data_IF_493278709495
#
_entry.id   IF_493278709495
#
_cell.length_a   1.000
_cell.length_b   1.000
_cell.length_c   1.000
_cell.angle_alpha   90.00
_cell.angle_beta   90.00
_cell.angle_gamma   90.00
#
_symmetry.space_group_name_H-M   'P 1'
#
loop_
_entity.id
_entity.type
_entity.pdbx_description
1 polymer ?
#
# COMPACT_ATOMS: atom_id res chain seq x y z
N UNK A 1 -17.12 4.37 -17.70
CA UNK A 1 -16.48 3.38 -17.63
C UNK A 1 -16.58 3.02 -16.11
N UNK A 2 -17.73 3.10 -15.58
CA UNK A 2 -17.72 3.14 -13.68
C UNK A 2 -17.60 1.95 -12.93
N UNK A 3 -18.81 0.77 -13.78
CA UNK A 3 -18.41 -0.23 -12.80
C UNK A 3 -17.19 -0.88 -12.85
N UNK A 4 -16.30 -0.90 -13.96
CA UNK A 4 -14.58 -1.06 -14.30
C UNK A 4 -14.05 -0.15 -12.91
N UNK A 5 -13.70 0.76 -12.65
CA UNK A 5 -13.27 1.69 -12.27
C UNK A 5 -13.53 1.28 -10.88
N UNK A 6 -15.12 0.97 -10.49
CA UNK A 6 -15.13 0.74 -9.11
C UNK A 6 -14.52 -0.79 -8.48
N UNK A 7 -14.56 -1.87 -9.39
CA UNK A 7 -14.09 -2.98 -9.69
C UNK A 7 -12.64 -2.74 -8.77
N UNK A 8 -12.03 -2.13 -9.80
CA UNK A 8 -10.79 -1.94 -9.41
C UNK A 8 -10.43 -1.15 -8.72
N UNK A 9 -11.59 -0.02 -8.22
CA UNK A 9 -11.35 0.63 -6.42
C UNK A 9 -11.46 -0.22 -5.48
N UNK A 10 -12.30 -1.59 -5.66
CA UNK A 10 -12.16 -2.17 -5.08
C UNK A 10 -10.99 -3.15 -4.83
N UNK A 11 -10.71 -3.52 -5.37
CA UNK A 11 -9.33 -4.90 -5.51
C UNK A 11 -7.72 -3.68 -4.89
N UNK A 12 -7.89 -2.67 -5.04
CA UNK A 12 -6.89 -1.64 -4.54
C UNK A 12 -7.32 -1.80 -2.94
N UNK A 13 -8.19 -1.65 -2.67
CA UNK A 13 -8.44 -1.47 -1.14
C UNK A 13 -7.82 -2.95 -0.61
N UNK A 14 -8.65 -4.19 -1.57
CA UNK A 14 -8.21 -5.41 -1.07
C UNK A 14 -6.77 -5.73 -1.16
N UNK A 15 -5.76 -4.99 -2.10
CA UNK A 15 -4.39 -4.78 -1.34
C UNK A 15 -4.27 -4.08 -0.03
N UNK A 16 -4.86 -3.23 0.39
CA UNK A 16 -4.62 -2.33 1.55
C UNK A 16 -4.67 -3.41 2.78
N UNK A 17 -5.92 -4.41 2.92
CA UNK A 17 -6.23 -4.94 3.79
C UNK A 17 -5.19 -6.27 3.57
N UNK A 18 -4.87 -6.82 2.61
CA UNK A 18 -4.12 -7.91 2.11
C UNK A 18 -2.47 -7.52 3.13
N UNK A 19 -2.01 -6.21 2.73
CA UNK A 19 -0.78 -5.83 3.16
C UNK A 19 -0.99 -6.00 5.03
N UNK A 20 -2.04 -4.57 5.19
CA UNK A 20 -1.74 -5.08 6.57
C UNK A 20 -2.83 -6.47 7.43
N UNK A 21 -3.26 -6.90 6.90
CA UNK A 21 -3.08 -8.46 7.22
C UNK A 21 -2.07 -9.42 7.56
N UNK A 22 -1.13 -8.99 6.65
CA UNK A 22 0.10 -9.23 6.48
C UNK A 22 1.17 -8.87 8.26
N UNK A 23 1.00 -7.45 8.34
CA UNK A 23 1.27 -7.41 9.47
C UNK A 23 0.64 -7.42 10.66
N UNK A 24 -0.68 -7.67 10.75
CA UNK A 24 -1.52 -8.09 12.43
C UNK A 24 -0.78 -9.27 12.84
N UNK A 25 -0.53 -10.15 11.65
CA UNK A 25 0.15 -11.47 11.36
C UNK A 25 1.03 -11.87 12.51
N UNK A 26 1.75 -10.54 12.38
CA UNK A 26 3.60 -10.10 12.70
C UNK A 26 3.28 -9.14 14.02
N UNK A 27 2.17 -8.75 14.60
CA UNK A 27 2.09 -8.17 16.04
C UNK A 27 2.90 -8.62 17.21
N UNK A 28 2.32 -9.91 16.96
CA UNK A 28 2.87 -10.73 18.66
C UNK A 28 4.51 -11.08 18.23
N UNK A 29 5.00 -11.20 17.58
CA UNK A 29 6.37 -11.43 17.01
C UNK A 29 7.45 -10.34 17.16
N UNK A 30 6.40 -8.69 16.82
CA UNK A 30 7.13 -7.20 16.98
C UNK A 30 7.25 -7.26 18.24
N UNK A 31 6.49 -7.46 19.29
CA UNK A 31 5.94 -7.06 20.71
C UNK A 31 7.62 -8.17 21.50
N UNK A 32 7.90 -9.13 20.65
CA UNK A 32 8.66 -10.13 21.03
C UNK A 32 10.32 -9.49 20.86
N UNK A 33 10.49 -8.85 19.47
CA UNK A 33 11.34 -7.98 18.40
C UNK A 33 11.65 -9.76 18.08
N UNK A 34 11.27 -9.99 17.46
CA UNK A 34 11.40 -11.30 16.31
C UNK A 34 10.40 -11.09 15.36
N UNK A 35 9.50 -9.83 14.63
CA UNK A 35 9.13 -9.22 13.59
C UNK A 35 9.80 -9.48 12.48
N UNK A 36 9.04 -9.97 11.52
CA UNK A 36 9.46 -9.95 9.88
C UNK A 36 8.60 -9.32 9.51
N UNK A 37 8.89 -8.92 7.60
CA UNK A 37 8.24 -8.65 6.90
C UNK A 37 7.07 -10.12 6.83
N UNK A 38 6.05 -10.00 6.75
CA UNK A 38 5.72 -10.77 5.85
C UNK A 38 5.56 -11.15 4.42
N UNK A 39 5.35 -12.00 4.12
CA UNK A 39 4.96 -12.14 1.84
C UNK A 39 3.86 -11.07 1.67
N UNK A 40 2.61 -11.54 2.45
CA UNK A 40 1.45 -10.96 2.30
C UNK A 40 1.61 -9.15 2.02
N UNK A 41 2.81 -8.93 2.72
CA UNK A 41 3.22 -6.91 2.94
C UNK A 41 3.41 -6.75 1.83
N UNK A 42 4.52 -7.83 1.18
CA UNK A 42 4.89 -7.12 0.12
C UNK A 42 3.99 -7.26 -1.54
N UNK A 43 3.24 -8.64 -1.09
CA UNK A 43 1.86 -9.07 -2.12
C UNK A 43 0.27 -7.67 -1.93
N UNK A 44 0.42 -7.14 -1.01
CA UNK A 44 -0.61 -6.62 -0.98
C UNK A 44 -0.08 -5.25 -1.23
N UNK A 45 0.92 -4.86 -1.19
CA UNK A 45 2.08 -3.51 -1.41
C UNK A 45 1.89 -3.30 -3.16
N UNK A 46 2.50 -4.95 -3.89
CA UNK A 46 2.49 -4.49 -5.30
C UNK A 46 0.96 -4.73 -5.98
N UNK A 47 0.23 -5.69 -5.22
CA UNK A 47 -1.42 -5.34 -5.41
C UNK A 47 -1.85 -3.81 -5.66
N UNK A 48 -1.60 -3.23 -4.37
CA UNK A 48 -2.19 -1.49 -4.62
C UNK A 48 -1.40 -0.73 -5.87
N UNK A 49 0.16 -1.09 -5.90
CA UNK A 49 0.66 -0.31 -7.39
C UNK A 49 0.17 -0.34 -8.44
N UNK A 50 -0.07 -2.57 -9.22
CA UNK A 50 -0.64 -2.51 -10.01
C UNK A 50 -2.10 -1.95 -10.51
N UNK A 51 -2.78 -2.28 -9.56
CA UNK A 51 -4.32 -1.33 -9.12
C UNK A 51 -4.69 0.27 -9.44
N UNK A 52 -3.74 0.62 -8.90
CA UNK A 52 -3.67 2.06 -8.70
C UNK A 52 -2.99 2.54 -9.96
N UNK A 53 -2.06 1.84 -10.97
CA UNK A 53 -2.13 2.04 -12.26
C UNK A 53 -3.03 1.73 -13.17
N UNK A 54 -3.93 0.66 -12.77
CA UNK A 54 -4.57 0.53 -13.95
C UNK A 54 -5.72 1.43 -13.54
N UNK A 55 -5.90 2.11 -12.37
CA UNK A 55 -6.93 2.87 -11.87
C UNK A 55 -6.61 4.22 -12.55
N UNK A 56 -5.48 4.86 -12.92
CA UNK A 56 -5.25 5.95 -13.21
C UNK A 56 -5.31 6.08 -14.98
N UNK A 57 -5.28 4.78 -15.08
CA UNK A 57 -5.27 4.77 -17.02
C UNK A 57 -6.76 4.91 -17.03
N UNK A 58 -7.66 3.80 -16.38
CA UNK A 58 -9.10 3.69 -16.72
C UNK A 58 -9.71 4.91 -16.33
N UNK A 59 -9.23 6.19 -15.40
CA UNK A 59 -9.99 6.82 -15.63
C UNK A 59 -9.83 8.23 -16.32
N UNK A 60 -7.93 7.88 -16.86
CA UNK A 60 -7.93 8.73 -18.19
C UNK A 60 -8.65 8.22 -19.34
N UNK A 61 -8.46 7.06 -19.51
CA UNK A 61 -9.29 6.57 -20.97
C UNK A 61 -11.37 7.37 -20.50
N UNK A 62 -11.65 7.31 -19.40
CA UNK A 62 -13.01 8.06 -19.12
C UNK A 62 -13.32 9.27 -19.10
N UNK A 63 -12.34 10.30 -19.67
CA UNK A 63 -11.98 11.36 -19.39
C UNK A 63 -11.91 12.18 -17.86
N UNK A 64 -11.56 11.73 -16.96
CA UNK A 64 -11.85 11.79 -15.65
C UNK A 64 -10.46 12.95 -15.11
N UNK A 65 -11.16 14.38 -14.60
CA UNK A 65 -9.86 14.94 -14.19
C UNK A 65 -9.04 14.51 -13.44
N UNK A 66 -7.80 13.82 -12.97
CA UNK A 66 -7.06 13.72 -12.18
C UNK A 66 -6.07 14.42 -11.73
N UNK A 67 -5.96 14.49 -10.49
CA UNK A 67 -4.88 15.53 -9.64
C UNK A 67 -3.92 14.99 -9.73
N UNK A 68 -2.67 15.19 -11.00
CA UNK A 68 -1.36 14.92 -10.91
C UNK A 68 -0.83 14.83 -9.68
N UNK A 69 -0.53 15.92 -8.94
CA UNK A 69 0.43 15.78 -7.69
C UNK A 69 -0.05 15.07 -6.16
N UNK A 70 -1.89 14.86 -6.04
CA UNK A 70 -2.46 13.93 -5.09
C UNK A 70 -1.68 12.87 -5.51
N UNK A 71 -1.44 11.95 -7.06
CA UNK A 71 -1.26 10.81 -7.64
C UNK A 71 0.44 10.82 -7.07
N UNK A 72 0.96 12.02 -7.89
CA UNK A 72 2.52 11.82 -7.52
C UNK A 72 2.49 11.17 -5.81
N UNK A 73 2.52 12.20 -4.89
CA UNK A 73 2.12 11.81 -4.02
C UNK A 73 2.31 10.60 -2.81
N UNK A 74 0.97 10.05 -3.83
CA UNK A 74 0.46 8.77 -3.04
C UNK A 74 1.43 7.61 -3.99
N UNK A 75 1.85 7.58 -5.09
CA UNK A 75 2.70 6.96 -5.67
C UNK A 75 4.15 6.89 -5.17
N UNK A 76 4.95 8.31 -4.54
CA UNK A 76 5.85 8.31 -3.55
C UNK A 76 5.97 7.52 -2.63
N UNK A 77 4.83 7.55 -1.47
CA UNK A 77 4.25 6.32 -0.27
C UNK A 77 4.55 5.35 -0.89
N UNK A 78 4.12 5.03 -1.69
CA UNK A 78 4.09 3.70 -1.72
C UNK A 78 5.09 3.16 -2.15
N UNK A 79 5.84 3.74 -3.07
CA UNK A 79 7.35 3.09 -3.83
C UNK A 79 8.19 3.38 -1.83
N UNK A 80 8.12 4.10 -1.18
CA UNK A 80 9.01 4.42 0.24
C UNK A 80 8.19 2.67 0.98
N UNK A 81 7.26 2.45 0.59
CA UNK A 81 6.57 1.39 1.57
C UNK A 81 6.96 0.24 1.00
N UNK A 82 7.14 -0.41 -0.16
CA UNK A 82 7.54 -1.19 -1.42
C UNK A 82 9.17 -1.03 -0.82
N UNK A 83 10.09 -0.09 -1.31
CA UNK A 83 11.49 -0.33 -1.13
C UNK A 83 11.41 -0.77 0.55
N UNK A 84 10.54 -0.05 1.51
CA UNK A 84 11.65 -1.02 2.93
C UNK A 84 10.87 -2.39 3.31
N UNK A 85 9.96 -2.50 2.29
CA UNK A 85 9.35 -4.09 2.70
C UNK A 85 10.16 -5.12 1.89
N UNK A 86 10.62 -4.58 0.46
CA UNK A 86 11.10 -4.84 -0.53
C UNK A 86 13.23 -5.50 0.33
N UNK A 87 13.56 -4.47 0.46
CA UNK A 87 14.86 -4.61 0.82
C UNK A 87 15.35 -5.34 1.94
N UNK A 88 14.11 -5.63 2.82
CA UNK A 88 14.12 -5.79 4.42
C UNK A 88 13.46 -7.65 4.49
N UNK A 89 13.04 -8.05 3.09
CA UNK A 89 12.10 -8.95 3.38
C UNK A 89 12.25 -10.37 3.35
N UNK A 90 13.90 -10.38 3.38
CA UNK A 90 14.61 -11.69 3.74
C UNK A 90 15.53 -11.73 5.12
N UNK A 91 15.09 -10.35 5.60
CA UNK A 91 15.96 -10.26 6.72
C UNK A 91 14.68 -11.17 7.87
N UNK A 92 15.45 -12.03 8.62
CA UNK A 92 15.11 -12.85 9.97
C UNK A 92 14.19 -11.62 10.70
N UNK A 93 14.71 -10.90 10.71
CA UNK A 93 14.28 -9.80 12.67
C UNK A 93 14.13 -8.65 11.69
N UNK A 94 13.29 -7.41 11.85
CA UNK A 94 12.89 -6.36 11.53
C UNK A 94 13.18 -5.46 12.71
N UNK A 95 13.83 -4.10 13.15
CA UNK A 95 13.87 -3.54 14.08
C UNK A 95 12.58 -3.14 14.09
N UNK A 96 11.90 -3.11 15.28
CA UNK A 96 9.94 -2.17 15.54
C UNK A 96 9.84 -1.14 15.16
N UNK A 97 10.83 -0.33 15.11
CA UNK A 97 10.27 1.14 14.57
C UNK A 97 10.14 1.37 13.19
N UNK A 98 10.54 0.61 12.27
CA UNK A 98 10.40 -0.13 10.91
C UNK A 98 9.73 -0.68 10.86
N UNK A 99 9.43 -1.88 11.13
CA UNK A 99 8.25 -2.51 11.03
C UNK A 99 7.19 -2.14 11.07
N UNK A 100 7.00 -0.86 12.47
CA UNK A 100 5.64 -0.31 12.51
C UNK A 100 5.42 1.40 12.22
N UNK A 101 6.71 1.07 10.52
CA UNK A 101 6.37 2.58 9.62
C UNK A 101 6.00 1.92 8.64
N UNK A 102 5.37 0.55 8.47
CA UNK A 102 4.67 0.19 7.48
C UNK A 102 3.09 0.17 7.52
N UNK A 103 2.56 0.30 8.33
CA UNK A 103 0.92 0.26 8.84
C UNK A 103 1.01 1.92 8.95
N UNK A 104 1.57 2.92 9.45
CA UNK A 104 2.06 4.31 9.58
C UNK A 104 1.93 4.83 7.89
N UNK A 105 2.73 4.11 6.98
CA UNK A 105 2.88 4.82 5.53
C UNK A 105 1.60 4.57 4.79
N UNK A 106 0.32 3.10 5.22
CA UNK A 106 -0.29 2.84 4.69
C UNK A 106 -1.71 3.85 4.98
N UNK A 107 -1.50 4.21 6.13
CA UNK A 107 -3.01 5.08 6.96
C UNK A 107 -2.16 6.64 5.91
N UNK A 108 -1.19 6.93 5.89
CA UNK A 108 -0.62 8.73 5.48
C UNK A 108 -1.22 8.25 3.85
N UNK A 109 -0.84 6.93 3.23
CA UNK A 109 -1.59 7.10 1.77
C UNK A 109 -2.71 6.88 1.53
N UNK A 110 -3.63 6.25 2.28
CA UNK A 110 -5.13 6.34 2.26
C UNK A 110 -5.35 7.70 2.86
N UNK A 111 -4.89 8.58 3.70
CA UNK A 111 -5.48 9.92 4.03
C UNK A 111 -5.17 11.21 3.14
N UNK A 112 -4.27 10.82 2.24
CA UNK A 112 -3.74 11.71 1.22
C UNK A 112 -4.83 11.08 -0.11
N UNK A 113 -5.32 10.08 0.08
CA UNK A 113 -6.49 9.27 -1.02
C UNK A 113 -7.49 10.21 -0.77
N UNK A 114 -8.09 10.26 0.50
CA UNK A 114 -9.59 10.86 1.43
C UNK A 114 -9.48 12.28 1.11
N UNK A 115 -8.37 12.39 2.25
CA UNK A 115 -8.63 14.11 2.47
C UNK A 115 -7.95 15.15 1.38
N UNK A 116 -7.57 15.10 0.94
CA UNK A 116 -7.03 16.01 -0.52
C UNK A 116 -7.91 16.02 -1.19
N UNK A 117 -8.58 17.16 -1.63
CA UNK A 117 -9.34 17.73 -2.78
C UNK A 117 -8.59 18.64 -3.60
#
# INVERSE_FOLDING_TARGET
>A
MDVLISVFLVLHFVGIVVLLGGFLTQVKAMNQGTARFHPLMLRGALAMLGTGVLLVALNKADDQSLNSVKLAVKLAVLVVLLGLIYVKRDEARVDKALFSAVPALVVVNILIAVLWS
#
